data_IF_978254635437
#
_entry.id   IF_978254635437
#
_cell.length_a   1.000
_cell.length_b   1.000
_cell.length_c   1.000
_cell.angle_alpha   90.00
_cell.angle_beta   90.00
_cell.angle_gamma   90.00
#
_symmetry.space_group_name_H-M   'P 1'
#
loop_
_entity.id
_entity.type
_entity.pdbx_description
1 polymer ?
#
# COMPACT_ATOMS: atom_id res chain seq x y z
N UNK A 1 26.10 5.36 12.85
CA UNK A 1 25.72 4.18 14.02
C UNK A 1 25.75 2.94 13.18
N UNK A 2 25.67 2.33 14.48
CA UNK A 2 25.93 0.97 14.91
C UNK A 2 24.90 0.05 14.21
N UNK A 3 24.81 -0.85 13.21
CA UNK A 3 24.49 -1.65 12.97
C UNK A 3 23.85 -2.71 13.63
N UNK A 4 22.79 -2.31 14.33
CA UNK A 4 21.92 -3.35 15.40
C UNK A 4 21.54 -4.69 14.77
N UNK A 5 21.90 -5.78 14.22
CA UNK A 5 21.39 -6.54 13.74
C UNK A 5 20.86 -7.71 14.95
N UNK A 6 19.52 -8.17 14.16
CA UNK A 6 18.10 -8.95 14.63
C UNK A 6 18.84 -10.26 13.81
N UNK A 7 19.37 -11.29 15.06
CA UNK A 7 19.67 -12.69 15.13
C UNK A 7 17.83 -13.63 15.16
N UNK A 8 17.06 -13.03 14.59
CA UNK A 8 15.60 -14.14 14.86
C UNK A 8 15.84 -14.72 13.38
N UNK A 9 15.54 -16.09 13.48
CA UNK A 9 15.71 -17.05 12.51
C UNK A 9 14.10 -17.08 11.34
N UNK A 10 13.40 -16.71 12.47
CA UNK A 10 12.33 -16.53 11.39
C UNK A 10 11.98 -15.81 10.57
N UNK A 11 12.71 -14.05 11.59
CA UNK A 11 12.76 -13.01 10.50
C UNK A 11 13.82 -13.13 9.47
N UNK A 12 14.54 -13.51 9.35
CA UNK A 12 15.50 -14.09 8.28
C UNK A 12 15.03 -15.09 7.24
N UNK A 13 14.23 -15.88 8.00
CA UNK A 13 13.72 -16.86 6.56
C UNK A 13 12.69 -15.74 5.59
N UNK A 14 11.90 -14.60 6.81
CA UNK A 14 10.94 -13.76 5.87
C UNK A 14 11.49 -12.77 4.95
N UNK A 15 13.11 -12.17 5.06
CA UNK A 15 13.23 -11.78 3.95
C UNK A 15 14.18 -12.18 3.23
N UNK A 16 14.88 -13.50 3.29
CA UNK A 16 16.42 -13.93 2.87
C UNK A 16 15.90 -15.55 2.39
N UNK A 17 14.65 -16.14 2.92
CA UNK A 17 14.00 -17.43 2.60
C UNK A 17 13.33 -17.55 0.82
N UNK A 18 13.76 -18.93 0.81
CA UNK A 18 13.74 -18.94 -0.78
C UNK A 18 12.31 -19.98 -1.10
N UNK A 19 10.96 -19.36 -0.83
CA UNK A 19 10.02 -20.28 -1.45
C UNK A 19 9.81 -20.46 -2.61
N UNK A 20 9.89 -21.33 -3.27
CA UNK A 20 9.36 -21.70 -4.44
C UNK A 20 10.35 -21.05 -5.83
N UNK A 21 11.78 -21.02 -5.93
CA UNK A 21 12.20 -20.39 -6.50
C UNK A 21 12.31 -18.34 -6.42
N UNK A 22 10.96 -18.28 -6.05
CA UNK A 22 10.96 -17.00 -5.31
C UNK A 22 11.17 -16.33 -4.44
N UNK A 23 11.96 -14.96 -3.79
CA UNK A 23 12.07 -14.50 -2.95
C UNK A 23 10.97 -14.14 -1.85
N UNK A 24 10.72 -14.26 -0.85
CA UNK A 24 9.31 -14.10 0.07
C UNK A 24 9.06 -13.10 -0.20
N UNK A 25 9.53 -11.95 -0.15
CA UNK A 25 9.34 -10.09 -0.39
C UNK A 25 7.88 -10.43 -1.43
N UNK A 26 8.77 -11.04 -2.68
CA UNK A 26 7.63 -11.05 -3.56
C UNK A 26 6.47 -11.69 -3.50
N UNK A 27 6.71 -12.91 -3.25
CA UNK A 27 5.07 -13.51 -3.01
C UNK A 27 4.21 -13.26 -2.04
N UNK A 28 4.96 -12.55 -1.00
CA UNK A 28 4.35 -11.75 0.08
C UNK A 28 3.36 -10.21 -1.09
N UNK A 29 4.06 -9.95 -1.65
CA UNK A 29 3.62 -8.51 -2.24
C UNK A 29 2.72 -9.01 -3.37
N UNK A 30 3.33 -10.25 -3.94
CA UNK A 30 1.79 -10.77 -5.05
C UNK A 30 0.50 -11.05 -4.10
N UNK A 31 0.92 -11.85 -2.86
CA UNK A 31 -0.65 -12.24 -2.49
C UNK A 31 -1.49 -10.73 -1.80
N UNK A 32 -0.71 -9.84 -1.29
CA UNK A 32 -1.65 -8.73 -1.30
C UNK A 32 -1.68 -8.12 -2.08
N UNK A 33 -1.37 -7.94 -3.06
CA UNK A 33 -1.51 -7.38 -4.13
C UNK A 33 -2.86 -8.17 -4.96
N UNK A 34 -3.18 -9.45 -5.08
CA UNK A 34 -3.79 -10.57 -5.48
C UNK A 34 -5.21 -10.38 -4.08
N UNK A 35 -5.29 -9.63 -3.03
CA UNK A 35 -6.22 -9.93 -2.03
C UNK A 35 -6.88 -8.52 -2.20
N UNK A 36 -6.21 -7.22 -2.24
CA UNK A 36 -6.78 -6.27 -2.64
C UNK A 36 -7.14 -5.77 -3.85
N UNK A 37 -6.65 -6.71 -4.85
CA UNK A 37 -7.32 -6.70 -6.16
C UNK A 37 -8.78 -7.62 -6.16
N UNK A 38 -8.87 -8.18 -5.78
CA UNK A 38 -9.99 -9.52 -5.27
C UNK A 38 -10.72 -8.27 -4.43
N UNK A 39 -10.70 -8.39 -3.19
CA UNK A 39 -11.08 -6.98 -2.55
C UNK A 39 -12.25 -5.96 -3.21
N UNK A 40 -11.03 -5.06 -4.09
CA UNK A 40 -12.09 -3.86 -4.87
C UNK A 40 -12.80 -4.44 -5.74
N UNK A 41 -12.05 -5.22 -6.61
CA UNK A 41 -13.21 -5.78 -7.67
C UNK A 41 -14.38 -6.30 -7.34
N UNK A 42 -14.63 -7.14 -6.36
CA UNK A 42 -15.37 -8.04 -5.85
C UNK A 42 -16.27 -7.61 -5.21
N UNK A 43 -15.63 -6.71 -3.98
CA UNK A 43 -16.82 -5.88 -3.16
C UNK A 43 -17.33 -4.78 -3.47
N UNK A 44 -18.53 -4.46 -2.95
CA UNK A 44 -19.12 -3.40 -3.14
C UNK A 44 -18.39 -1.49 -2.53
N UNK A 45 -17.32 -2.32 -1.20
CA UNK A 45 -16.44 -1.20 -1.34
C UNK A 45 -15.72 -0.45 -2.25
N UNK A 46 -15.17 -1.43 -3.31
CA UNK A 46 -14.41 -0.69 -4.80
C UNK A 46 -15.34 0.61 -5.33
N UNK A 47 -16.30 0.21 -5.47
CA UNK A 47 -17.56 0.84 -6.11
C UNK A 47 -17.97 2.11 -5.60
N UNK A 48 -18.06 2.13 -4.25
CA UNK A 48 -18.45 2.81 -3.42
C UNK A 48 -16.32 3.95 -3.39
N UNK A 49 -15.69 3.31 -3.30
CA UNK A 49 -14.26 4.21 -3.73
C UNK A 49 -14.34 4.96 -4.57
N UNK A 50 -14.84 4.15 -6.33
CA UNK A 50 -14.75 4.85 -6.88
C UNK A 50 -15.34 5.76 -6.98
N UNK A 51 -16.56 6.15 -7.01
CA UNK A 51 -17.53 6.83 -6.39
C UNK A 51 -17.01 8.12 -5.57
N UNK A 52 -16.77 8.04 -4.90
CA UNK A 52 -16.17 8.48 -3.94
C UNK A 52 -15.31 9.15 -4.53
N UNK A 53 -14.26 8.84 -5.47
CA UNK A 53 -13.03 9.42 -6.01
C UNK A 53 -13.14 10.14 -7.04
N UNK A 54 -14.41 10.45 -7.68
CA UNK A 54 -14.93 11.13 -9.02
C UNK A 54 -15.58 12.43 -8.55
N UNK A 55 -16.44 12.10 -7.37
CA UNK A 55 -17.31 13.23 -6.76
C UNK A 55 -17.44 12.85 -5.32
N UNK A 56 -17.01 13.39 -4.04
CA UNK A 56 -17.36 13.07 -3.14
C UNK A 56 -18.73 14.01 -2.24
N UNK A 57 -19.23 14.91 -2.87
CA UNK A 57 -20.36 15.72 -3.06
C UNK A 57 -21.82 15.01 -3.92
N UNK A 58 -21.51 14.65 -4.51
CA UNK A 58 -22.41 13.34 -5.68
C UNK A 58 -22.59 12.24 -4.68
N UNK A 59 -21.52 11.76 -4.28
CA UNK A 59 -21.61 10.41 -3.79
C UNK A 59 -22.34 10.49 -2.43
N UNK A 60 -22.55 12.20 -1.38
CA UNK A 60 -22.96 11.86 -0.92
C UNK A 60 -24.81 12.19 -0.90
N UNK A 61 -25.08 13.01 -2.19
CA UNK A 61 -26.09 12.49 -2.15
C UNK A 61 -27.38 11.73 -2.82
N UNK A 62 -26.15 10.97 -2.68
CA UNK A 62 -26.39 9.67 -3.16
C UNK A 62 -26.49 8.13 -2.39
N UNK A 63 -26.78 8.88 -0.98
CA UNK A 63 -26.73 8.26 0.50
C UNK A 63 -25.59 7.13 0.80
N UNK A 64 -24.19 7.48 -0.35
CA UNK A 64 -22.96 6.61 0.59
C UNK A 64 -22.86 7.93 1.58
N UNK A 65 -22.03 7.06 2.70
CA UNK A 65 -21.07 7.64 3.85
C UNK A 65 -19.64 7.77 3.59
N UNK A 66 -19.58 9.39 3.10
CA UNK A 66 -17.99 9.03 2.22
C UNK A 66 -16.88 9.50 3.46
N UNK A 67 -17.15 9.59 4.74
CA UNK A 67 -16.28 9.69 5.46
C UNK A 67 -16.14 8.37 5.86
N UNK A 68 -17.03 7.34 5.87
CA UNK A 68 -16.39 6.00 6.14
C UNK A 68 -15.48 5.83 5.65
N UNK A 69 -16.36 5.88 3.94
CA UNK A 69 -15.57 5.52 3.23
C UNK A 69 -13.78 5.84 3.14
N UNK A 70 -13.77 7.28 3.31
CA UNK A 70 -12.51 7.55 2.74
C UNK A 70 -11.79 7.21 4.48
N UNK A 71 -12.02 7.15 5.46
CA UNK A 71 -11.33 6.20 6.30
C UNK A 71 -11.10 5.10 6.17
N UNK A 72 -11.72 4.54 5.90
CA UNK A 72 -11.31 2.82 5.57
C UNK A 72 -10.25 2.82 4.18
N UNK A 73 -10.31 3.79 3.38
CA UNK A 73 -9.27 3.88 2.37
C UNK A 73 -7.81 4.33 2.87
N UNK A 74 -7.70 5.00 3.57
CA UNK A 74 -6.68 5.34 4.99
C UNK A 74 -6.40 4.25 5.76
N UNK A 75 -7.03 4.08 6.00
CA UNK A 75 -6.59 2.39 7.11
C UNK A 75 -6.31 1.32 6.09
N UNK A 76 -7.05 1.06 4.73
CA UNK A 76 -6.24 -0.09 3.87
C UNK A 76 -4.95 0.01 3.46
N UNK A 77 -4.81 1.90 3.24
CA UNK A 77 -3.30 2.16 2.94
C UNK A 77 -2.54 2.03 3.65
N UNK A 78 -2.60 2.28 5.26
CA UNK A 78 -2.06 2.15 6.31
C UNK A 78 -1.66 0.39 6.89
N UNK A 79 -2.45 -0.59 6.43
CA UNK A 79 -2.55 -1.89 6.22
C UNK A 79 -0.89 -2.46 5.57
N UNK A 80 -0.86 -1.72 3.74
CA UNK A 80 -0.46 -1.72 3.26
C UNK A 80 0.91 -1.17 3.32
N UNK A 81 1.00 -0.38 3.72
CA UNK A 81 2.30 0.40 4.61
C UNK A 81 3.35 -0.27 5.75
N UNK A 82 2.22 -0.67 6.70
CA UNK A 82 2.67 -1.82 7.57
C UNK A 82 3.15 -3.48 7.24
N UNK A 83 2.97 -3.80 5.77
CA UNK A 83 3.17 -4.63 5.51
C UNK A 83 4.71 -4.45 4.86
N UNK A 84 4.81 -3.52 3.87
CA UNK A 84 5.81 -3.28 3.11
C UNK A 84 6.86 -3.00 3.79
N UNK A 85 6.43 -2.09 5.49
CA UNK A 85 7.16 -1.65 6.49
C UNK A 85 7.89 -2.84 7.33
N UNK A 86 7.21 -4.34 7.18
CA UNK A 86 7.93 -5.04 7.90
C UNK A 86 8.82 -5.98 7.02
N UNK A 87 8.07 -6.03 5.61
CA UNK A 87 9.65 -6.72 4.77
C UNK A 87 10.57 -6.06 4.63
N UNK A 88 10.70 -4.63 4.49
CA UNK A 88 11.85 -3.84 4.50
C UNK A 88 12.23 -4.45 5.58
N UNK A 89 12.02 -4.29 6.94
CA UNK A 89 12.40 -4.13 8.13
C UNK A 89 13.45 -5.59 8.23
N UNK A 90 12.50 -6.57 7.49
CA UNK A 90 13.11 -7.99 7.58
C UNK A 90 14.69 -8.19 6.09
N UNK A 91 14.53 -7.18 5.36
CA UNK A 91 15.21 -7.28 4.23
C UNK A 91 16.53 -6.88 5.25
N UNK A 92 16.52 -5.90 5.60
CA UNK A 92 17.98 -4.84 6.19
C UNK A 92 18.21 -6.10 7.76
N UNK A 93 17.63 -7.03 8.21
CA UNK A 93 18.14 -7.57 8.87
C UNK A 93 19.27 -6.66 10.34
N UNK A 94 18.83 -5.34 10.46
CA UNK A 94 19.42 -4.08 10.66
C UNK A 94 18.96 -3.33 11.24
N UNK A 95 18.95 -2.40 12.26
CA UNK A 95 18.52 -0.98 12.07
C UNK A 95 19.40 -0.08 11.05
N UNK A 96 18.88 0.12 10.30
CA UNK A 96 19.89 1.27 9.00
C UNK A 96 19.51 1.92 8.60
N UNK A 97 19.63 3.01 9.20
CA UNK A 97 18.78 4.47 9.55
C UNK A 97 19.05 5.24 8.07
N UNK A 98 19.90 4.77 7.23
CA UNK A 98 20.41 5.62 6.28
C UNK A 98 20.17 4.75 4.86
N UNK A 99 19.93 4.21 4.47
CA UNK A 99 19.39 2.91 3.82
C UNK A 99 17.82 2.42 4.03
N UNK A 100 17.25 2.48 5.20
CA UNK A 100 16.19 2.36 5.36
C UNK A 100 15.16 3.20 4.45
N UNK A 101 14.45 3.63 3.84
CA UNK A 101 13.11 4.19 3.13
C UNK A 101 13.47 5.17 2.02
N UNK A 102 15.14 4.78 1.87
CA UNK A 102 15.26 5.70 1.28
C UNK A 102 15.04 6.25 -0.36
N UNK A 103 14.01 7.16 -0.76
CA UNK A 103 13.59 6.82 -2.39
C UNK A 103 12.01 5.80 -2.24
N UNK A 104 11.99 5.17 -1.32
CA UNK A 104 10.53 4.48 -1.08
C UNK A 104 8.92 5.47 -1.55
N UNK A 105 9.41 6.72 -0.61
CA UNK A 105 8.29 7.06 -0.75
C UNK A 105 8.05 7.90 -2.42
N UNK A 106 9.22 8.19 -3.33
CA UNK A 106 8.98 8.74 -4.10
C UNK A 106 8.90 7.55 -5.42
N UNK A 107 9.69 6.23 -5.09
CA UNK A 107 9.23 5.35 -5.71
C UNK A 107 7.92 4.70 -5.97
N UNK A 108 6.75 4.73 -4.44
CA UNK A 108 5.74 4.88 -4.33
C UNK A 108 4.71 5.53 -5.58
N UNK A 109 5.27 6.96 -4.99
CA UNK A 109 4.62 8.34 -5.59
C UNK A 109 4.72 7.23 -7.34
N UNK A 110 5.90 7.04 -7.61
CA UNK A 110 5.92 6.92 -9.33
C UNK A 110 5.39 5.74 -9.56
N UNK A 111 5.07 4.68 -8.87
CA UNK A 111 4.87 3.69 -9.13
C UNK A 111 2.95 3.66 -9.30
N UNK A 112 2.34 4.56 -8.24
CA UNK A 112 1.09 4.99 -8.67
C UNK A 112 0.68 5.85 -9.93
N UNK A 113 1.52 6.98 -9.93
CA UNK A 113 1.12 7.58 -11.22
C UNK A 113 1.50 6.73 -12.45
N UNK A 114 2.31 5.89 -13.14
CA UNK A 114 2.73 5.05 -13.91
C UNK A 114 1.33 4.40 -14.05
N UNK A 115 0.97 3.69 -12.93
CA UNK A 115 -0.36 2.92 -13.21
C UNK A 115 -1.76 3.42 -13.26
N UNK A 116 -1.49 5.26 -13.83
CA UNK A 116 -2.34 5.52 -13.91
C UNK A 116 -3.40 6.92 -13.10
N UNK A 117 -2.94 6.71 -11.48
CA UNK A 117 -3.39 8.04 -10.48
C UNK A 117 -2.89 8.70 -11.14
N UNK A 118 -3.94 10.11 -10.76
CA UNK A 118 -3.82 11.26 -11.50
C UNK A 118 -3.06 12.31 -10.61
N UNK A 119 -1.88 13.14 -10.78
CA UNK A 119 -1.34 13.58 -9.52
C UNK A 119 -1.69 15.25 -9.23
N UNK A 120 -2.82 15.63 -10.66
CA UNK A 120 -3.42 16.47 -10.55
C UNK A 120 -4.98 16.64 -9.73
N UNK A 121 -5.44 15.44 -9.05
CA UNK A 121 -6.47 15.15 -8.38
C UNK A 121 -8.07 15.46 -9.16
N UNK A 122 -9.04 15.84 -8.45
CA UNK A 122 -10.20 16.10 -9.00
C UNK A 122 -10.06 17.86 -9.25
N UNK A 123 -10.88 17.60 -10.57
CA UNK A 123 -10.72 19.32 -11.28
C UNK A 123 -12.37 19.98 -10.74
N UNK A 124 -11.97 20.72 -10.28
CA UNK A 124 -13.15 22.02 -9.29
C UNK A 124 -13.61 22.60 -10.37
N UNK A 125 -14.59 22.93 -11.36
CA UNK A 125 -14.78 24.13 -12.21
C UNK A 125 -15.90 25.22 -11.61
N UNK A 126 -16.09 25.97 -10.98
CA UNK A 126 -17.19 26.86 -10.63
C UNK A 126 -17.89 27.71 -11.69
N UNK A 127 -17.42 27.98 -12.89
CA UNK A 127 -17.98 28.38 -14.38
C UNK A 127 -18.55 27.26 -15.06
#
# INVERSE_FOLDING_TARGET
GQIVTFDSPALAWLGSGSFLLFPTPVIVAAATLLLFLLFTRKTALGMFIEAVGINIRAAKNAGVNTRIVVMLAYVLSGVCAAIAGIIVAADIRGADANNAGLWLELDAILAVVIGGASLMGGRFNLL
#
